data_IF_728957249765
#
_entry.id   IF_728957249765
#
_cell.length_a   1.000
_cell.length_b   1.000
_cell.length_c   1.000
_cell.angle_alpha   90.00
_cell.angle_beta   90.00
_cell.angle_gamma   90.00
#
_symmetry.space_group_name_H-M   'P 1'
#
loop_
_entity.id
_entity.type
_entity.pdbx_description
1 polymer ?
#
# COMPACT_ATOMS: atom_id res chain seq x y z
N UNK A 1 13.72 -17.50 7.27
CA UNK A 1 15.60 -17.06 6.15
C UNK A 1 15.50 -16.61 4.75
N UNK A 2 15.41 -15.73 4.74
CA UNK A 2 15.26 -15.17 2.79
C UNK A 2 16.55 -14.58 2.49
N UNK A 3 16.99 -15.22 1.53
CA UNK A 3 17.85 -15.08 0.37
C UNK A 3 18.50 -13.82 -0.21
N UNK A 4 19.21 -12.64 0.21
CA UNK A 4 19.40 -11.38 0.02
C UNK A 4 19.88 -11.19 -1.61
N UNK A 5 21.26 -12.03 -1.93
CA UNK A 5 21.74 -11.95 -2.78
C UNK A 5 22.30 -13.39 -3.08
N UNK A 6 22.11 -14.07 -4.58
CA UNK A 6 23.27 -15.45 -4.88
C UNK A 6 24.82 -14.93 -5.00
N UNK A 7 24.47 -13.78 -5.29
CA UNK A 7 26.12 -12.95 -5.82
C UNK A 7 25.79 -11.64 -5.35
N UNK A 8 26.72 -11.78 -3.85
CA UNK A 8 26.96 -10.53 -3.53
C UNK A 8 28.69 -10.17 -3.48
N UNK A 9 29.24 -9.13 -3.24
CA UNK A 9 30.78 -8.99 -3.29
C UNK A 9 30.76 -8.53 -1.69
N UNK A 10 32.39 -8.63 -1.40
CA UNK A 10 32.83 -8.51 0.22
C UNK A 10 33.53 -6.68 -0.64
N UNK A 11 32.93 -5.79 -1.06
CA UNK A 11 33.10 -4.68 -1.01
C UNK A 11 31.81 -4.20 -1.30
N UNK A 12 30.77 -4.36 -0.99
CA UNK A 12 29.63 -3.82 -1.08
C UNK A 12 28.75 -3.84 -0.08
N UNK A 13 27.53 -3.00 -0.04
CA UNK A 13 25.87 -3.58 0.70
C UNK A 13 25.01 -4.19 0.02
N UNK A 14 24.01 -4.65 0.83
CA UNK A 14 22.84 -4.39 0.29
C UNK A 14 21.59 -3.70 0.92
N UNK A 15 20.79 -3.56 0.67
CA UNK A 15 19.36 -2.94 1.16
C UNK A 15 18.08 -4.21 1.59
N UNK A 16 17.92 -3.87 2.54
CA UNK A 16 16.71 -4.61 3.37
C UNK A 16 15.42 -4.04 3.40
N UNK A 17 14.74 -3.99 3.23
CA UNK A 17 13.03 -2.92 3.30
C UNK A 17 12.26 -3.20 3.89
N UNK A 18 11.17 -3.04 4.38
CA UNK A 18 10.05 -3.10 5.03
C UNK A 18 10.85 -4.16 6.35
N UNK A 19 11.21 -2.90 6.91
CA UNK A 19 11.92 -3.34 8.50
C UNK A 19 11.05 -2.78 9.18
N UNK A 20 10.68 -3.56 10.26
CA UNK A 20 9.99 -3.45 11.88
C UNK A 20 10.90 -3.09 12.58
N UNK A 21 10.66 -2.16 13.35
CA UNK A 21 11.45 -1.04 14.46
C UNK A 21 11.02 -2.39 15.39
N UNK A 22 12.22 -2.44 16.18
CA UNK A 22 12.34 -3.14 17.51
C UNK A 22 12.32 -4.91 17.29
N UNK A 23 12.16 -5.32 15.81
CA UNK A 23 12.32 -6.35 15.98
C UNK A 23 14.05 -6.96 15.23
N UNK A 24 13.87 -8.21 15.85
CA UNK A 24 15.96 -8.46 15.88
C UNK A 24 15.74 -9.13 14.25
N UNK A 25 17.09 -9.12 13.54
CA UNK A 25 17.12 -9.47 11.91
C UNK A 25 18.60 -10.04 12.10
N UNK A 26 19.13 -11.09 11.67
CA UNK A 26 20.46 -12.05 11.63
C UNK A 26 20.48 -11.88 9.94
N UNK A 27 21.64 -11.64 10.06
CA UNK A 27 22.45 -11.26 8.61
C UNK A 27 23.48 -12.48 8.21
N UNK A 28 23.84 -13.19 7.48
CA UNK A 28 24.79 -14.21 7.07
C UNK A 28 25.01 -14.19 5.91
N UNK A 29 26.98 -14.20 5.74
CA UNK A 29 27.57 -14.17 4.66
C UNK A 29 27.62 -16.37 4.58
N UNK A 30 28.13 -16.67 3.47
CA UNK A 30 28.69 -17.83 3.15
C UNK A 30 29.78 -18.24 3.29
N UNK A 31 30.32 -17.25 3.41
CA UNK A 31 31.99 -17.20 3.75
C UNK A 31 32.42 -17.07 5.22
N UNK A 32 31.73 -16.77 6.09
CA UNK A 32 31.97 -16.36 7.30
C UNK A 32 32.76 -14.95 7.24
N UNK A 33 32.60 -14.23 6.29
CA UNK A 33 33.31 -12.73 6.34
C UNK A 33 32.51 -11.70 7.65
N UNK A 34 32.99 -10.69 7.88
CA UNK A 34 32.50 -9.41 8.75
C UNK A 34 31.57 -8.80 7.67
N UNK A 35 30.51 -8.14 8.95
CA UNK A 35 29.42 -7.67 8.75
C UNK A 35 28.92 -6.44 9.04
N UNK A 36 29.07 -5.34 8.80
CA UNK A 36 28.61 -4.15 9.20
C UNK A 36 27.33 -3.44 8.73
N UNK A 37 26.34 -3.60 9.64
CA UNK A 37 25.33 -3.68 9.70
C UNK A 37 24.75 -1.71 10.34
N UNK A 38 24.19 -1.64 9.07
CA UNK A 38 23.69 -0.12 9.27
C UNK A 38 21.69 0.20 9.01
N UNK A 39 21.58 1.37 9.18
CA UNK A 39 20.23 1.68 9.22
C UNK A 39 19.79 3.32 8.49
N UNK A 40 18.42 3.08 8.10
CA UNK A 40 17.83 4.31 7.53
C UNK A 40 18.80 4.81 5.71
N UNK A 41 19.82 4.90 6.10
CA UNK A 41 20.85 4.96 4.67
C UNK A 41 21.97 3.99 4.39
N UNK A 42 22.53 3.68 3.21
CA UNK A 42 24.08 3.10 3.60
C UNK A 42 24.56 3.69 4.44
N UNK A 43 24.90 4.87 4.52
CA UNK A 43 26.43 5.26 5.04
C UNK A 43 25.50 5.89 6.80
N UNK A 44 24.75 4.91 7.29
CA UNK A 44 23.58 6.06 8.51
C UNK A 44 24.64 5.06 9.76
N UNK A 45 23.81 5.20 10.86
CA UNK A 45 24.48 4.60 11.79
C UNK A 45 24.34 3.38 12.11
N UNK A 46 25.63 2.77 12.61
CA UNK A 46 25.88 1.19 13.00
C UNK A 46 25.11 0.71 13.82
N UNK A 47 23.99 0.12 13.42
CA UNK A 47 23.34 -0.61 14.68
C UNK A 47 23.72 -2.27 15.18
N UNK A 48 25.25 -2.68 14.28
CA UNK A 48 25.70 -3.70 15.19
C UNK A 48 26.94 -4.43 13.97
N UNK A 49 27.26 -5.29 14.45
CA UNK A 49 28.71 -5.72 13.26
C UNK A 49 29.37 -6.64 14.08
N UNK A 50 30.37 -7.55 13.53
CA UNK A 50 30.43 -9.05 13.36
C UNK A 50 31.31 -9.88 12.54
N UNK A 51 31.73 -11.08 12.85
CA UNK A 51 31.84 -11.85 12.18
C UNK A 51 30.18 -12.60 11.75
N UNK A 52 30.23 -13.10 10.10
CA UNK A 52 28.70 -13.94 10.16
C UNK A 52 28.46 -15.29 10.99
N UNK A 53 27.46 -14.89 11.68
CA UNK A 53 26.25 -14.65 11.75
C UNK A 53 26.34 -13.41 12.46
N UNK A 54 25.69 -12.20 12.16
CA UNK A 54 25.54 -11.16 13.16
C UNK A 54 23.90 -10.91 13.26
N UNK A 55 23.32 -10.59 14.41
CA UNK A 55 22.76 -10.41 14.76
C UNK A 55 21.91 -8.63 15.32
N UNK A 56 21.07 -8.32 14.80
CA UNK A 56 21.31 -6.74 15.04
C UNK A 56 19.40 -6.22 15.88
N UNK A 57 18.80 -5.21 16.04
CA UNK A 57 17.88 -5.01 16.52
C UNK A 57 17.60 -3.73 15.82
N UNK A 58 16.20 -3.75 14.95
CA UNK A 58 16.24 -2.82 14.25
C UNK A 58 15.75 -1.56 14.90
N UNK A 59 16.26 -0.65 15.23
CA UNK A 59 15.93 1.15 15.86
C UNK A 59 14.67 1.11 15.36
N UNK A 60 14.62 2.11 14.02
CA UNK A 60 13.59 2.55 13.30
C UNK A 60 12.87 1.40 12.15
N UNK A 61 11.80 1.66 11.94
CA UNK A 61 11.50 1.32 10.61
C UNK A 61 11.98 1.50 9.40
N UNK A 62 13.17 2.40 8.85
CA UNK A 62 14.12 2.46 7.99
C UNK A 62 15.02 1.31 7.73
N UNK A 63 15.14 1.39 6.06
CA UNK A 63 15.66 0.36 5.80
C UNK A 63 17.31 0.16 6.13
N UNK A 64 17.22 -1.45 6.17
CA UNK A 64 19.12 -2.04 6.47
C UNK A 64 19.89 -1.85 5.62
N UNK A 65 21.47 -1.14 5.70
CA UNK A 65 21.99 -1.94 4.87
C UNK A 65 22.92 -2.56 5.54
N UNK A 66 23.09 -3.73 5.14
CA UNK A 66 24.50 -4.58 5.86
C UNK A 66 25.67 -4.72 4.49
N UNK A 67 26.57 -4.25 5.29
CA UNK A 67 27.89 -4.13 4.76
C UNK A 67 28.94 -5.19 4.56
N UNK A 68 28.93 -5.76 3.30
CA UNK A 68 30.20 -7.13 3.55
C UNK A 68 31.71 -6.92 3.03
N UNK A 69 32.20 -7.05 4.50
CA UNK A 69 34.14 -7.21 4.20
C UNK A 69 34.50 -8.51 4.14
N UNK A 70 35.84 -9.15 3.86
CA UNK A 70 36.20 -10.34 4.25
C UNK A 70 36.48 -10.56 6.05
N UNK A 71 36.99 -9.49 6.53
CA UNK A 71 37.62 -9.01 8.04
C UNK A 71 37.47 -7.70 8.54
N UNK A 72 37.74 -7.88 9.78
CA UNK A 72 36.95 -6.49 10.71
C UNK A 72 38.25 -5.35 10.39
N UNK A 73 39.51 -6.15 9.41
CA UNK A 73 40.09 -5.30 9.20
C UNK A 73 39.26 -4.34 7.90
N UNK A 74 38.41 -4.57 7.17
CA UNK A 74 37.76 -4.23 6.48
C UNK A 74 38.38 -4.63 5.02
N UNK A 75 38.58 -5.52 4.85
CA UNK A 75 39.83 -6.26 3.67
C UNK A 75 38.59 -6.40 2.61
N UNK A 76 38.75 -6.35 1.01
CA UNK A 76 37.61 -6.41 -0.06
C UNK A 76 37.65 -7.82 -0.58
N UNK A 77 36.72 -8.36 -1.30
CA UNK A 77 37.10 -9.20 -2.41
C UNK A 77 35.72 -9.41 -3.00
N UNK A 78 35.91 -9.73 -4.34
CA UNK A 78 34.83 -9.41 -5.93
C UNK A 78 34.46 -11.18 -6.28
N UNK A 79 34.56 -11.80 -5.04
CA UNK A 79 34.37 -13.33 -5.15
C UNK A 79 32.50 -13.27 -4.76
N UNK A 80 31.46 -14.28 -5.76
CA UNK A 80 29.99 -13.95 -5.18
C UNK A 80 30.42 -14.99 -3.94
N UNK A 81 29.65 -14.50 -3.27
CA UNK A 81 29.11 -14.84 -1.85
C UNK A 81 27.71 -15.12 -1.64
N UNK A 82 26.82 -16.12 -1.30
CA UNK A 82 25.59 -15.88 -0.87
C UNK A 82 25.12 -15.30 0.64
N UNK A 83 24.45 -13.93 0.41
CA UNK A 83 23.65 -13.35 1.51
C UNK A 83 23.13 -13.34 2.06
N UNK A 84 22.32 -13.62 3.55
CA UNK A 84 20.91 -13.82 3.72
C UNK A 84 20.32 -13.31 4.97
N UNK A 85 18.65 -12.91 4.90
CA UNK A 85 18.86 -12.21 6.22
C UNK A 85 17.60 -13.53 6.66
N UNK A 86 16.98 -13.35 8.22
CA UNK A 86 16.37 -13.83 8.55
C UNK A 86 15.96 -12.57 10.11
N UNK A 87 14.54 -12.47 9.77
CA UNK A 87 13.82 -11.84 10.79
C UNK A 87 13.34 -13.35 11.82
N UNK A 88 13.65 -12.47 13.10
CA UNK A 88 13.44 -13.19 14.30
C UNK A 88 12.87 -12.72 14.44
N UNK A 89 11.17 -12.59 15.40
CA UNK A 89 9.93 -12.34 15.78
C UNK A 89 10.23 -13.11 16.78
N UNK A 90 9.49 -12.43 18.57
CA UNK A 90 8.83 -13.40 19.72
C UNK A 90 7.42 -14.05 19.61
N UNK A 91 6.64 -13.73 18.46
CA UNK A 91 5.32 -13.89 18.33
C UNK A 91 5.38 -13.95 17.30
N UNK A 92 3.90 -14.82 16.79
CA UNK A 92 3.84 -15.64 15.37
C UNK A 92 2.51 -14.44 15.20
N UNK A 93 2.92 -13.46 14.01
CA UNK A 93 1.93 -12.39 13.26
C UNK A 93 0.71 -13.47 13.19
N UNK A 94 -0.68 -12.37 13.41
CA UNK A 94 -1.87 -12.68 12.54
C UNK A 94 -1.41 -13.18 11.01
N UNK A 95 -2.71 -13.67 10.77
CA UNK A 95 -2.91 -13.06 9.24
C UNK A 95 -4.29 -13.07 8.96
N UNK A 96 -4.38 -12.58 7.08
CA UNK A 96 -5.77 -11.55 7.03
C UNK A 96 -6.11 -11.38 5.93
N UNK A 97 -6.92 -11.39 5.17
CA UNK A 97 -7.45 -10.94 4.25
C UNK A 97 -8.29 -9.77 4.09
N UNK A 98 -7.81 -8.53 3.35
CA UNK A 98 -9.76 -8.13 2.84
C UNK A 98 -10.59 -7.94 1.75
N UNK A 99 -11.86 -7.92 1.31
CA UNK A 99 -12.45 -7.73 0.35
C UNK A 99 -13.00 -6.12 0.72
N UNK A 100 -13.15 -5.25 -0.45
CA UNK A 100 -13.75 -4.06 -0.39
C UNK A 100 -15.48 -4.66 -1.02
N UNK A 101 -16.46 -4.09 -0.66
CA UNK A 101 -17.70 -4.52 -1.00
C UNK A 101 -18.47 -3.03 -0.96
N UNK A 102 -18.43 -2.99 -2.24
CA UNK A 102 -19.67 -1.05 -2.48
C UNK A 102 -21.02 -1.50 -2.60
N UNK A 103 -21.88 -0.92 -2.04
CA UNK A 103 -23.75 -0.62 -1.99
C UNK A 103 -23.66 0.17 -2.91
N UNK A 104 -23.94 0.46 -4.06
CA UNK A 104 -24.39 1.62 -5.24
C UNK A 104 -25.69 2.27 -4.50
N UNK A 105 -26.32 0.93 -3.84
CA UNK A 105 -27.67 1.69 -3.86
C UNK A 105 -27.52 2.51 -2.08
N UNK A 106 -27.03 2.60 -1.57
CA UNK A 106 -26.83 3.73 -0.40
C UNK A 106 -25.59 4.57 -0.22
N UNK A 107 -24.93 4.57 -1.93
CA UNK A 107 -23.62 5.34 -1.91
C UNK A 107 -22.17 4.98 -0.75
N UNK A 108 -22.51 4.08 -0.32
CA UNK A 108 -21.27 3.48 0.63
C UNK A 108 -20.52 2.42 0.23
N UNK A 109 -19.65 1.52 0.82
CA UNK A 109 -18.92 0.26 1.11
C UNK A 109 -18.71 -0.17 2.02
N UNK A 110 -18.70 -1.36 2.12
CA UNK A 110 -17.77 -2.31 3.40
C UNK A 110 -16.71 -2.64 3.35
N UNK A 111 -15.29 -2.73 4.60
CA UNK A 111 -14.18 -3.56 4.56
C UNK A 111 -14.92 -4.80 5.51
N UNK A 112 -14.57 -5.84 4.39
CA UNK A 112 -14.78 -7.35 4.82
C UNK A 112 -13.26 -8.07 5.20
N UNK A 113 -12.87 -8.08 6.50
CA UNK A 113 -11.98 -8.19 7.05
C UNK A 113 -11.80 -9.88 7.45
N UNK A 114 -10.90 -10.85 6.64
CA UNK A 114 -11.25 -11.71 6.92
C UNK A 114 -10.04 -12.85 7.45
N UNK A 115 -9.96 -13.03 9.38
CA UNK A 115 -8.92 -13.07 9.85
C UNK A 115 -8.89 -14.39 9.67
N UNK A 116 -7.40 -14.69 8.86
CA UNK A 116 -7.40 -16.77 8.80
C UNK A 116 -6.27 -17.07 9.88
N UNK A 117 -6.05 -16.51 10.69
CA UNK A 117 -5.26 -17.08 11.78
C UNK A 117 -5.31 -15.74 13.17
N UNK A 118 -5.10 -15.73 14.47
CA UNK A 118 -4.75 -14.86 15.37
C UNK A 118 -3.45 -15.11 15.61
N UNK A 119 -2.66 -15.58 14.68
CA UNK A 119 -1.03 -15.56 15.12
C UNK A 119 -1.09 -16.72 16.68
N UNK A 120 -0.03 -16.47 17.27
CA UNK A 120 0.40 -17.11 18.73
C UNK A 120 -0.66 -16.46 19.94
N UNK A 121 -1.02 -15.39 19.25
CA UNK A 121 -2.60 -15.23 20.18
C UNK A 121 -3.84 -15.90 19.76
N UNK A 122 -4.41 -15.64 21.17
CA UNK A 122 -6.06 -16.25 20.97
C UNK A 122 -7.55 -15.40 20.47
N UNK A 123 -6.65 -14.28 20.06
CA UNK A 123 -7.58 -13.20 19.34
C UNK A 123 -6.52 -11.59 18.79
N UNK A 124 -7.35 -11.14 18.36
CA UNK A 124 -6.97 -9.61 17.66
C UNK A 124 -7.74 -8.62 17.66
N UNK A 125 -7.43 -7.09 18.77
CA UNK A 125 -8.48 -6.25 18.40
C UNK A 125 -7.84 -5.49 17.21
N UNK A 126 -9.19 -5.55 16.49
CA UNK A 126 -9.22 -4.55 14.81
C UNK A 126 -9.56 -3.26 15.15
N UNK A 127 -8.82 -2.63 14.92
CA UNK A 127 -8.75 -1.32 14.90
C UNK A 127 -9.21 -0.59 13.01
N UNK A 128 -10.17 0.07 13.15
CA UNK A 128 -10.25 1.09 12.01
C UNK A 128 -9.97 2.56 12.35
N UNK A 129 -9.68 3.18 11.12
CA UNK A 129 -9.55 4.34 11.33
C UNK A 129 -9.74 5.01 9.83
N UNK A 130 -10.81 6.14 9.78
CA UNK A 130 -10.93 6.48 8.76
C UNK A 130 -10.79 7.98 8.57
N UNK A 131 -10.21 8.20 7.10
CA UNK A 131 -9.77 9.54 7.22
C UNK A 131 -8.30 10.23 8.46
N UNK A 132 -7.87 9.02 8.67
CA UNK A 132 -6.66 9.87 9.72
C UNK A 132 -7.50 10.41 10.78
N UNK A 133 -8.56 10.07 10.95
CA UNK A 133 -9.20 10.31 12.49
C UNK A 133 -9.12 9.54 13.84
N UNK A 134 -9.51 9.31 14.97
CA UNK A 134 -9.47 8.75 16.30
C UNK A 134 -9.36 7.52 15.46
N UNK A 135 -8.90 5.90 15.94
CA UNK A 135 -9.55 4.46 16.04
C UNK A 135 -10.60 4.43 16.51
N UNK A 136 -11.17 3.44 15.99
CA UNK A 136 -12.56 2.44 16.86
C UNK A 136 -11.76 1.11 17.02
N UNK A 137 -12.03 0.87 17.82
CA UNK A 137 -11.39 -0.24 18.38
C UNK A 137 -12.41 -1.61 18.11
N UNK A 138 -12.45 -2.52 17.59
CA UNK A 138 -13.43 -3.81 17.87
C UNK A 138 -12.34 -5.07 18.48
N UNK A 139 -12.77 -5.23 19.65
CA UNK A 139 -11.75 -5.67 20.68
C UNK A 139 -12.36 -7.35 20.56
N UNK A 140 -11.06 -8.15 20.55
CA UNK A 140 -11.31 -9.93 21.01
C UNK A 140 -11.66 -10.52 19.65
N UNK A 141 -11.50 -10.08 18.61
CA UNK A 141 -11.70 -10.67 17.26
C UNK A 141 -11.44 -11.75 16.87
N UNK A 142 -11.73 -13.11 16.98
CA UNK A 142 -11.06 -14.36 16.88
C UNK A 142 -10.91 -14.84 14.87
N UNK A 143 -10.78 -15.84 14.46
CA UNK A 143 -10.91 -16.29 13.06
C UNK A 143 -12.13 -15.90 12.59
N UNK A 144 -12.07 -15.84 11.56
CA UNK A 144 -13.73 -15.38 11.00
C UNK A 144 -13.60 -13.81 10.18
N UNK A 145 -14.91 -13.56 9.43
CA UNK A 145 -15.13 -12.48 8.68
C UNK A 145 -15.77 -11.27 9.89
N UNK A 146 -14.63 -10.27 9.79
CA UNK A 146 -15.40 -9.17 10.48
C UNK A 146 -15.69 -7.89 9.29
N UNK A 147 -17.12 -7.44 9.86
CA UNK A 147 -17.40 -6.31 8.41
C UNK A 147 -17.07 -5.32 9.15
N UNK A 148 -16.72 -4.29 8.53
CA UNK A 148 -16.16 -2.59 9.21
C UNK A 148 -17.14 -1.67 7.69
N UNK A 149 -17.67 -0.91 8.16
CA UNK A 149 -18.73 0.45 8.10
C UNK A 149 -20.00 -0.20 8.19
N UNK A 150 -20.55 0.47 7.28
CA UNK A 150 -20.59 1.27 6.02
C UNK A 150 -19.91 2.53 6.08
N UNK A 151 -19.04 2.93 5.08
CA UNK A 151 -18.18 3.64 4.89
C UNK A 151 -18.83 4.64 3.81
N UNK A 152 -18.71 6.07 3.34
CA UNK A 152 -19.07 6.92 2.48
C UNK A 152 -17.99 6.88 1.75
N UNK A 153 -18.52 6.79 0.10
CA UNK A 153 -17.45 6.84 -1.55
C UNK A 153 -16.70 8.47 -0.84
N UNK A 154 -15.34 7.96 -1.29
CA UNK A 154 -14.15 9.00 -0.55
C UNK A 154 -13.27 8.84 0.71
N UNK A 155 -14.19 8.28 1.26
CA UNK A 155 -13.30 7.34 2.72
C UNK A 155 -12.36 6.96 2.58
N UNK A 156 -11.05 7.13 3.51
CA UNK A 156 -9.87 6.43 3.43
C UNK A 156 -10.26 5.46 4.70
N UNK A 157 -9.74 4.19 4.89
CA UNK A 157 -9.75 3.57 6.05
C UNK A 157 -8.46 2.72 6.22
N UNK A 158 -7.78 2.85 7.20
CA UNK A 158 -6.64 2.06 7.81
C UNK A 158 -7.64 1.24 8.21
N UNK A 159 -6.87 -0.29 8.63
CA UNK A 159 -7.02 -1.29 9.22
C UNK A 159 -5.62 -1.92 9.99
N UNK A 160 -6.20 -1.99 11.32
CA UNK A 160 -4.88 -2.45 12.15
C UNK A 160 -5.52 -3.76 12.59
N UNK A 161 -4.98 -5.20 12.43
CA UNK A 161 -5.38 -6.38 13.22
C UNK A 161 -4.12 -6.06 14.54
N UNK A 162 -4.61 -5.20 15.89
CA UNK A 162 -3.53 -5.72 16.97
C UNK A 162 -3.14 -6.93 17.51
N UNK A 163 -1.79 -7.65 17.50
CA UNK A 163 -2.02 -9.00 18.07
C UNK A 163 -1.93 -8.81 20.02
N UNK A 164 -2.54 -9.38 20.29
CA UNK A 164 -3.14 -9.29 21.64
C UNK A 164 -1.79 -9.27 22.69
N UNK A 165 -0.36 -9.82 21.95
CA UNK A 165 0.59 -9.74 23.07
C UNK A 165 1.80 -9.05 22.58
N UNK A 166 1.58 -9.03 21.50
CA UNK A 166 3.27 -8.07 21.05
C UNK A 166 2.91 -7.56 19.72
N UNK A 167 2.83 -5.51 20.07
CA UNK A 167 2.80 -5.10 19.14
C UNK A 167 3.61 -5.19 17.61
N UNK A 168 4.70 -6.00 17.45
CA UNK A 168 5.48 -6.53 16.24
C UNK A 168 4.55 -7.21 15.39
N UNK A 169 4.02 -7.97 15.92
CA UNK A 169 3.14 -8.76 14.86
C UNK A 169 1.21 -8.38 14.91
N UNK A 170 1.45 -7.25 14.94
CA UNK A 170 0.47 -6.42 14.02
C UNK A 170 0.45 -6.41 12.70
N UNK A 171 -0.70 -6.40 11.81
CA UNK A 171 -0.86 -6.56 10.40
C UNK A 171 -1.66 -5.55 10.19
N UNK A 172 -1.33 -4.85 8.99
CA UNK A 172 -2.05 -3.38 8.95
C UNK A 172 -2.22 -3.94 7.16
N UNK A 173 -3.56 -3.10 6.81
CA UNK A 173 -4.10 -2.64 5.76
C UNK A 173 -4.69 -1.32 5.33
N UNK A 174 -3.35 -0.52 4.73
CA UNK A 174 -3.40 0.97 4.46
C UNK A 174 -4.20 1.49 3.30
N UNK A 175 -5.04 2.48 3.94
CA UNK A 175 -5.51 3.47 2.49
C UNK A 175 -6.49 2.35 1.91
N UNK A 176 -7.38 1.58 2.32
CA UNK A 176 -8.28 1.37 1.61
C UNK A 176 -9.44 1.77 1.36
N UNK A 177 -10.22 2.01 0.30
CA UNK A 177 -11.32 2.90 -0.20
C UNK A 177 -12.68 2.28 -0.94
N UNK A 178 -13.33 2.94 -1.80
CA UNK A 178 -14.53 1.89 -2.60
C UNK A 178 -13.94 1.76 -3.90
N UNK A 179 -14.45 0.56 -4.55
CA UNK A 179 -13.53 0.13 -5.13
C UNK A 179 -14.04 1.06 -7.00
N UNK A 180 -14.48 1.96 -6.84
CA UNK A 180 -15.05 2.64 -7.94
C UNK A 180 -15.86 2.10 -8.46
N UNK A 181 -16.20 0.96 -8.23
CA UNK A 181 -17.65 0.48 -8.94
C UNK A 181 -19.10 1.01 -8.57
N UNK A 182 -19.27 2.55 -8.06
CA UNK A 182 -20.11 3.10 -7.61
C UNK A 182 -20.42 4.34 -8.25
N UNK A 183 -21.25 4.70 -8.66
CA UNK A 183 -20.91 6.14 -8.89
C UNK A 183 -21.13 7.43 -7.92
N UNK A 184 -19.90 8.01 -8.30
CA UNK A 184 -20.05 9.77 -7.43
C UNK A 184 -21.28 10.05 -7.86
N UNK A 185 -21.92 10.28 -6.91
CA UNK A 185 -23.35 11.37 -7.05
C UNK A 185 -23.63 12.41 -7.02
N UNK A 186 -23.05 13.13 -7.84
CA UNK A 186 -23.56 14.90 -8.35
C UNK A 186 -24.49 15.64 -8.20
N UNK A 187 -24.88 16.50 -7.25
CA UNK A 187 -26.50 17.42 -6.97
C UNK A 187 -25.65 18.25 -8.10
N UNK A 188 -27.25 18.75 -8.66
CA UNK A 188 -27.08 20.19 -9.77
C UNK A 188 -27.41 21.34 -8.95
N UNK A 189 -26.93 22.65 -9.15
CA UNK A 189 -26.57 23.25 -8.04
C UNK A 189 -26.01 23.56 -6.90
N UNK A 190 -25.14 22.35 -6.64
CA UNK A 190 -24.08 21.79 -5.71
C UNK A 190 -23.09 22.51 -5.85
N UNK A 191 -21.65 22.32 -4.83
CA UNK A 191 -20.50 22.33 -5.06
C UNK A 191 -19.96 21.64 -5.86
N UNK A 192 -18.83 22.27 -7.01
CA UNK A 192 -18.36 21.55 -8.44
C UNK A 192 -17.27 20.57 -7.78
N UNK A 193 -17.38 19.16 -8.08
CA UNK A 193 -16.32 17.93 -8.01
C UNK A 193 -15.42 18.41 -8.85
N UNK A 194 -14.21 17.90 -8.24
CA UNK A 194 -13.05 18.42 -8.74
C UNK A 194 -12.18 17.41 -8.37
N UNK A 195 -11.77 16.74 -8.71
CA UNK A 195 -10.92 15.26 -8.79
C UNK A 195 -9.02 15.32 -9.71
N UNK A 196 -8.24 15.11 -9.35
CA UNK A 196 -7.37 14.86 -9.91
C UNK A 196 -5.97 13.71 -9.60
N UNK A 197 -5.90 13.13 -10.60
CA UNK A 197 -5.10 11.73 -10.77
C UNK A 197 -4.16 11.47 -11.69
N UNK A 198 -3.00 10.87 -10.26
CA UNK A 198 -1.32 10.49 -11.47
C UNK A 198 -1.76 8.81 -11.75
N UNK A 199 -1.68 8.62 -13.05
CA UNK A 199 -1.16 7.24 -13.24
C UNK A 199 0.25 6.65 -13.37
N UNK A 200 -0.22 5.38 -12.98
CA UNK A 200 1.05 4.70 -13.17
C UNK A 200 1.33 3.90 -14.12
N UNK A 201 2.52 3.26 -14.94
CA UNK A 201 2.30 2.39 -16.37
C UNK A 201 2.77 0.42 -15.46
N UNK A 202 1.60 -0.31 -15.84
CA UNK A 202 0.66 -0.57 -16.69
C UNK A 202 -0.96 -0.47 -15.84
N UNK A 203 -1.58 0.13 -15.92
CA UNK A 203 -2.92 0.06 -15.02
C UNK A 203 -4.48 0.43 -15.78
N UNK A 204 -5.63 0.33 -14.97
CA UNK A 204 -6.96 0.89 -15.73
C UNK A 204 -7.57 1.53 -14.30
N UNK A 205 -7.80 2.62 -14.81
CA UNK A 205 -8.71 3.16 -13.36
C UNK A 205 -10.33 3.77 -14.37
N UNK A 206 -11.21 3.18 -13.89
CA UNK A 206 -12.74 3.53 -14.40
C UNK A 206 -12.85 5.24 -13.76
N UNK A 207 -13.58 6.28 -13.48
CA UNK A 207 -14.38 7.42 -12.81
C UNK A 207 -15.67 6.88 -13.42
N UNK A 208 -17.01 6.77 -12.13
CA UNK A 208 -18.27 6.60 -12.85
C UNK A 208 -18.93 8.02 -12.04
N UNK A 209 -19.41 8.97 -12.67
CA UNK A 209 -19.90 10.03 -12.17
C UNK A 209 -21.79 9.66 -12.36
N UNK A 210 -22.76 10.16 -11.54
CA UNK A 210 -24.00 10.15 -12.06
C UNK A 210 -24.56 11.34 -10.86
N UNK A 211 -25.62 11.90 -11.66
CA UNK A 211 -26.44 13.22 -11.12
C UNK A 211 -27.78 12.18 -10.60
N UNK A 212 -28.23 13.14 -9.44
CA UNK A 212 -29.38 12.57 -8.75
C UNK A 212 -30.97 13.12 -9.69
N UNK A 213 -30.73 14.09 -10.49
CA UNK A 213 -31.50 14.94 -11.19
C UNK A 213 -31.63 14.36 -12.61
N UNK A 214 -32.46 15.66 -13.62
CA UNK A 214 -32.44 15.19 -14.97
C UNK A 214 -31.51 15.80 -16.05
N UNK A 215 -30.84 16.77 -15.51
CA UNK A 215 -29.25 17.77 -16.17
C UNK A 215 -28.59 17.05 -16.62
N UNK A 216 -27.90 17.03 -17.87
CA UNK A 216 -26.78 16.21 -17.85
C UNK A 216 -25.59 17.11 -17.44
N UNK A 217 -24.60 16.06 -17.08
CA UNK A 217 -23.62 16.27 -16.11
C UNK A 217 -22.37 16.87 -17.88
N UNK A 218 -21.32 17.49 -17.38
CA UNK A 218 -20.03 18.62 -18.26
C UNK A 218 -19.24 17.88 -17.28
N UNK A 219 -18.72 17.26 -18.18
CA UNK A 219 -16.72 17.19 -17.56
C UNK A 219 -15.86 18.29 -18.57
N UNK A 220 -15.57 19.07 -17.41
CA UNK A 220 -14.44 19.76 -17.98
C UNK A 220 -13.14 19.51 -17.69
N UNK A 221 -11.87 19.96 -18.29
CA UNK A 221 -10.62 19.34 -18.64
C UNK A 221 -9.92 21.01 -18.09
N UNK A 222 -9.29 21.08 -17.13
CA UNK A 222 -8.01 21.70 -16.84
C UNK A 222 -6.97 21.75 -17.27
N UNK A 223 -5.89 20.47 -17.00
CA UNK A 223 -4.87 20.50 -16.69
C UNK A 223 -4.39 18.48 -16.19
N UNK A 224 -3.29 17.99 -17.27
CA UNK A 224 -2.95 16.86 -17.55
C UNK A 224 -2.47 16.41 -18.58
N UNK A 225 -1.72 14.79 -18.83
CA UNK A 225 -1.38 15.08 -19.95
C UNK A 225 -1.58 13.04 -20.19
N UNK A 226 -1.96 12.42 -21.24
CA UNK A 226 -2.22 10.76 -21.48
C UNK A 226 -1.19 10.69 -22.39
N UNK A 227 -0.24 9.80 -22.43
CA UNK A 227 0.95 9.81 -22.97
C UNK A 227 1.19 9.29 -24.88
N UNK A 228 -0.34 8.53 -25.29
CA UNK A 228 -0.28 8.33 -26.56
C UNK A 228 -1.92 7.57 -26.67
N UNK A 229 -2.12 7.18 -27.22
CA UNK A 229 -3.61 6.57 -27.78
C UNK A 229 -3.03 5.01 -28.33
N UNK A 230 -1.57 4.87 -28.20
CA UNK A 230 -0.73 3.60 -28.79
C UNK A 230 -0.72 2.73 -27.77
N UNK A 231 -0.25 3.38 -26.42
CA UNK A 231 -0.12 3.35 -25.12
C UNK A 231 -0.96 3.46 -24.16
N UNK A 232 -1.53 4.57 -23.85
CA UNK A 232 -2.24 4.89 -22.85
C UNK A 232 -3.86 5.76 -23.21
N UNK A 233 -4.95 5.37 -23.05
CA UNK A 233 -6.23 5.43 -23.19
C UNK A 233 -7.20 5.94 -22.66
N UNK A 234 -8.11 7.32 -22.76
CA UNK A 234 -8.90 7.52 -22.12
C UNK A 234 -9.61 7.77 -22.74
N UNK A 235 -11.33 6.82 -22.31
CA UNK A 235 -12.44 6.88 -23.03
C UNK A 235 -13.88 7.28 -22.05
N UNK A 236 -14.91 8.07 -22.66
CA UNK A 236 -15.51 8.91 -22.02
C UNK A 236 -16.86 8.14 -22.51
N UNK A 237 -17.95 7.67 -21.46
CA UNK A 237 -19.26 6.74 -22.12
C UNK A 237 -20.07 7.80 -21.32
N UNK A 238 -21.20 8.33 -22.20
CA UNK A 238 -22.80 8.29 -21.75
C UNK A 238 -23.66 7.22 -21.23
N UNK A 239 -23.26 6.98 -20.08
CA UNK A 239 -24.07 6.28 -19.42
C UNK A 239 -23.42 5.45 -18.47
N UNK A 240 -24.22 4.39 -17.99
CA UNK A 240 -23.58 3.32 -17.03
C UNK A 240 -22.24 2.94 -17.15
N UNK A 241 -22.08 2.08 -17.82
CA UNK A 241 -20.58 1.21 -18.71
C UNK A 241 -19.89 2.01 -19.88
N UNK A 242 -19.42 1.34 -20.23
CA UNK A 242 -18.52 1.10 -21.56
C UNK A 242 -19.32 0.36 -22.62
N UNK A 243 -20.59 0.10 -22.25
CA UNK A 243 -21.61 -0.61 -23.49
C UNK A 243 -22.34 0.63 -23.99
N UNK A 244 -22.19 2.11 -23.35
CA UNK A 244 -23.26 2.85 -23.68
C UNK A 244 -22.46 4.48 -24.61
N UNK A 245 -23.19 4.71 -24.85
CA UNK A 245 -22.62 6.12 -26.02
C UNK A 245 -21.09 6.32 -25.82
N UNK A 246 -19.89 6.33 -26.60
CA UNK A 246 -18.89 6.48 -26.57
C UNK A 246 -18.98 7.97 -27.04
N UNK A 247 -18.81 8.88 -26.12
CA UNK A 247 -19.26 10.45 -26.04
C UNK A 247 -17.42 10.75 -26.94
N UNK A 248 -16.66 10.32 -26.65
CA UNK A 248 -15.44 10.81 -27.09
C UNK A 248 -14.38 9.67 -26.89
N UNK A 249 -13.40 9.37 -27.69
CA UNK A 249 -12.17 8.89 -28.45
C UNK A 249 -11.31 9.74 -28.76
N UNK A 250 -10.23 10.77 -27.76
CA UNK A 250 -9.57 11.60 -28.08
C UNK A 250 -8.28 11.22 -28.58
N UNK A 251 -7.78 12.45 -29.76
CA UNK A 251 -6.37 12.42 -30.13
C UNK A 251 -5.91 13.47 -29.15
N UNK A 252 -4.87 13.65 -29.19
CA UNK A 252 -3.84 14.07 -28.04
C UNK A 252 -3.91 16.10 -28.00
N UNK A 253 -4.03 15.68 -26.09
CA UNK A 253 -3.96 16.96 -25.78
C UNK A 253 -5.47 18.07 -25.18
N UNK A 254 -5.49 18.47 -24.47
CA UNK A 254 -5.55 17.89 -22.98
C UNK A 254 -6.96 18.01 -21.90
N UNK A 255 -6.80 18.32 -20.25
CA UNK A 255 -6.79 17.12 -19.71
C UNK A 255 -7.73 17.72 -18.50
N UNK A 256 -8.50 16.72 -17.40
CA UNK A 256 -9.53 16.68 -16.91
C UNK A 256 -9.36 17.98 -15.54
N UNK A 257 -10.85 18.81 -15.47
CA UNK A 257 -10.76 19.33 -14.10
C UNK A 257 -12.56 19.86 -14.29
N UNK A 258 -13.53 20.13 -13.34
CA UNK A 258 -14.79 20.15 -13.04
C UNK A 258 -16.00 19.35 -13.98
N UNK A 259 -16.26 17.95 -13.28
CA UNK A 259 -17.67 17.62 -13.77
C UNK A 259 -18.78 18.69 -12.84
N UNK A 260 -19.67 19.60 -14.02
CA UNK A 260 -20.54 20.34 -13.52
C UNK A 260 -21.82 19.71 -14.43
N UNK A 261 -23.20 20.16 -13.73
CA UNK A 261 -24.35 20.75 -14.49
C UNK A 261 -24.26 21.33 -15.84
N UNK A 262 -24.79 21.34 -17.28
CA UNK A 262 -25.17 22.15 -18.50
C UNK A 262 -26.23 22.47 -18.26
N UNK A 263 -26.20 24.17 -17.69
CA UNK A 263 -27.36 24.63 -18.07
C UNK A 263 -27.99 25.34 -19.26
N UNK A 264 -27.36 24.97 -19.91
CA UNK A 264 -27.84 25.75 -21.79
C UNK A 264 -28.10 24.17 -22.86
N UNK A 265 -29.42 24.82 -22.94
CA UNK A 265 -30.19 24.06 -24.36
C UNK A 265 -30.43 25.58 -25.12
#
# INVERSE_FOLDING_TARGET
MTTISTCSFESEYSQVTNIIAGAAYQFTSSTGGYITVRQDFSGGPVIGQGYSPVTVTAITAGDIFPHWTIDDACNTQSNCIVTTVQLFLNCTPATATYSVVDDCNTNSFTIEVNILSTGDGGIVNVDQIVNGGVPTTFAGQGVGTIILGPFVVGDQVDVILNHELDPLCNVSFFGLESTGNCPVILTCGGVEYSDSYCYTGPETKTWWYQNTGTEPLALLFSSGFVESNTWDQLTIYDGPNDFSTDLHNLRPRPPIRQVRCDHHR
#
